data_IF_386724196471
#
_entry.id   IF_386724196471
#
_cell.length_a   1.000
_cell.length_b   1.000
_cell.length_c   1.000
_cell.angle_alpha   90.00
_cell.angle_beta   90.00
_cell.angle_gamma   90.00
#
_symmetry.space_group_name_H-M   'P 1'
#
loop_
_entity.id
_entity.type
_entity.pdbx_description
1 polymer ?
#
# COMPACT_ATOMS: atom_id res chain seq x y z
N UNK A 1 2.12 2.36 -0.75
CA UNK A 1 0.99 2.02 -1.58
C UNK A 1 -0.21 2.07 -0.86
N UNK A 2 -1.39 2.81 -2.08
CA UNK A 2 -3.01 3.20 -1.14
C UNK A 2 -3.66 2.48 -2.26
N UNK A 3 -4.83 2.07 -1.41
CA UNK A 3 -5.93 1.78 -1.81
C UNK A 3 -7.08 2.14 -1.57
N UNK A 4 -7.46 3.27 -2.70
CA UNK A 4 -8.54 4.44 -2.73
C UNK A 4 -10.30 3.59 -2.90
N UNK A 5 -10.36 3.02 -1.69
CA UNK A 5 -12.04 2.10 -2.13
C UNK A 5 -12.79 3.53 -2.23
N UNK A 6 -13.90 3.14 -3.53
CA UNK A 6 -14.71 4.69 -3.92
C UNK A 6 -16.21 4.39 -3.20
N UNK A 7 -16.42 3.28 -2.46
CA UNK A 7 -17.72 3.20 -1.78
C UNK A 7 -17.49 2.73 -0.30
N UNK A 8 -16.05 3.09 0.49
CA UNK A 8 -16.18 2.47 1.47
C UNK A 8 -16.12 3.72 2.71
N UNK A 9 -16.51 3.90 3.31
CA UNK A 9 -17.11 4.65 4.48
C UNK A 9 -17.23 4.17 5.53
N UNK A 10 -16.18 4.77 6.89
CA UNK A 10 -16.22 4.63 8.43
C UNK A 10 -17.58 3.89 8.93
N UNK A 11 -18.82 4.66 8.38
CA UNK A 11 -20.19 4.73 8.68
C UNK A 11 -20.93 3.37 8.03
N UNK A 12 -20.76 2.94 7.01
CA UNK A 12 -21.23 1.72 6.43
C UNK A 12 -20.43 0.72 6.45
N UNK A 13 -19.55 0.09 7.33
CA UNK A 13 -18.91 -0.91 7.55
C UNK A 13 -19.29 -1.70 8.50
N UNK A 14 -19.21 -3.14 8.25
CA UNK A 14 -19.48 -3.63 9.99
C UNK A 14 -18.83 -4.90 10.13
N UNK A 15 -18.21 -5.50 10.88
CA UNK A 15 -17.82 -6.93 11.30
C UNK A 15 -16.44 -6.49 10.76
N UNK A 16 -15.86 -5.02 11.18
CA UNK A 16 -14.59 -4.60 11.09
C UNK A 16 -13.73 -5.67 12.17
N UNK A 17 -12.39 -6.14 11.63
CA UNK A 17 -11.38 -7.25 11.97
C UNK A 17 -10.30 -6.54 11.51
N UNK A 18 -9.07 -7.06 12.44
CA UNK A 18 -7.88 -6.70 11.56
C UNK A 18 -6.80 -7.78 12.63
N UNK A 19 -6.14 -8.72 11.74
CA UNK A 19 -5.03 -9.35 12.77
C UNK A 19 -3.79 -9.58 11.95
N UNK A 20 -2.63 -10.22 12.44
CA UNK A 20 -1.49 -10.56 12.37
C UNK A 20 -0.87 -11.56 13.03
N UNK A 21 -0.79 -12.59 12.35
CA UNK A 21 -0.14 -13.36 12.48
C UNK A 21 1.12 -13.89 12.58
N UNK A 22 1.78 -13.61 13.87
CA UNK A 22 3.65 -13.82 13.78
C UNK A 22 4.10 -15.03 13.46
N UNK A 23 3.54 -16.05 13.16
CA UNK A 23 4.03 -17.01 12.96
C UNK A 23 4.43 -17.36 11.42
N UNK A 24 3.18 -16.69 10.54
CA UNK A 24 3.60 -16.87 8.91
C UNK A 24 3.62 -15.37 8.90
N UNK A 25 3.79 -14.39 9.51
CA UNK A 25 3.62 -12.79 9.69
C UNK A 25 2.87 -12.51 8.26
N UNK A 26 1.69 -12.88 8.34
CA UNK A 26 0.71 -12.66 7.61
C UNK A 26 -0.29 -11.80 8.47
N UNK A 27 -0.83 -10.79 7.56
CA UNK A 27 -1.84 -10.04 8.05
C UNK A 27 -3.38 -9.81 7.51
N UNK A 28 -4.36 -9.60 7.92
CA UNK A 28 -5.53 -9.82 7.55
C UNK A 28 -6.35 -8.98 8.19
N UNK A 29 -7.16 -8.09 7.25
CA UNK A 29 -8.38 -7.31 7.36
C UNK A 29 -9.82 -7.90 6.87
N UNK A 30 -10.64 -8.22 7.55
CA UNK A 30 -12.36 -8.42 7.62
C UNK A 30 -12.99 -7.29 7.49
N UNK A 31 -14.02 -7.08 6.32
CA UNK A 31 -15.72 -6.00 6.98
C UNK A 31 -16.76 -6.80 6.38
N UNK A 32 -17.57 -6.26 6.64
CA UNK A 32 -19.04 -6.34 5.99
C UNK A 32 -19.81 -5.35 5.27
N UNK A 33 -20.12 -4.98 4.13
CA UNK A 33 -20.43 -3.57 3.38
C UNK A 33 -21.51 -4.22 2.33
N UNK A 34 -22.96 -3.38 2.61
CA UNK A 34 -24.01 -4.08 2.33
C UNK A 34 -24.59 -5.13 1.83
N UNK A 35 -24.21 -6.15 2.52
CA UNK A 35 -24.15 -7.09 2.65
C UNK A 35 -23.44 -8.36 2.36
N UNK A 36 -22.28 -8.33 1.50
CA UNK A 36 -21.03 -8.46 0.98
C UNK A 36 -19.91 -8.92 1.94
N UNK A 37 -19.79 -10.12 2.32
CA UNK A 37 -18.33 -10.13 3.27
C UNK A 37 -16.74 -9.58 2.11
N UNK A 38 -15.72 -9.17 2.72
CA UNK A 38 -14.38 -8.42 2.32
C UNK A 38 -13.66 -8.78 3.15
N UNK A 39 -12.36 -9.42 2.38
CA UNK A 39 -11.42 -9.76 3.05
C UNK A 39 -10.00 -8.87 2.43
N UNK A 40 -8.87 -9.01 3.36
CA UNK A 40 -7.63 -8.38 2.60
C UNK A 40 -6.78 -9.09 3.27
N UNK A 41 -5.41 -9.61 2.52
CA UNK A 41 -4.83 -10.65 3.11
C UNK A 41 -3.53 -10.08 2.48
N UNK A 42 -2.24 -10.01 3.29
CA UNK A 42 -1.18 -9.62 3.06
C UNK A 42 -0.14 -10.50 3.74
N UNK A 43 0.57 -10.69 2.88
CA UNK A 43 2.16 -11.35 2.84
C UNK A 43 3.32 -11.38 1.92
N UNK A 44 4.95 -11.61 2.84
CA UNK A 44 6.00 -11.36 2.00
C UNK A 44 6.69 -12.50 1.55
N UNK A 45 6.75 -12.43 0.31
CA UNK A 45 7.60 -13.86 0.05
C UNK A 45 8.78 -13.49 0.01
N UNK A 46 10.02 -14.55 0.76
CA UNK A 46 11.06 -13.55 0.97
C UNK A 46 12.11 -14.32 -0.26
N UNK A 47 11.10 -15.63 -1.13
CA UNK A 47 12.27 -16.11 -1.98
C UNK A 47 12.25 -15.56 -3.43
N UNK A 48 10.95 -14.99 -3.31
CA UNK A 48 10.49 -14.25 -4.25
C UNK A 48 10.47 -12.38 -4.54
N UNK A 49 11.06 -11.81 -3.13
CA UNK A 49 11.22 -10.74 -2.49
C UNK A 49 9.56 -9.78 -2.82
N UNK A 50 8.77 -10.24 -2.95
CA UNK A 50 7.66 -9.37 -2.85
C UNK A 50 6.55 -9.06 -1.77
N UNK A 51 5.96 -8.39 -1.83
CA UNK A 51 4.79 -7.69 -1.00
C UNK A 51 3.73 -8.65 -1.93
N UNK A 52 2.61 -9.26 -1.19
CA UNK A 52 1.16 -10.16 -2.07
C UNK A 52 0.35 -9.42 -1.05
N UNK A 53 -0.34 -8.80 -1.83
CA UNK A 53 -1.84 -8.45 -1.22
C UNK A 53 -3.08 -8.72 -2.33
N UNK A 54 -3.56 -9.46 -1.08
CA UNK A 54 -4.77 -10.31 -1.76
C UNK A 54 -6.01 -9.70 -1.26
N UNK A 55 -7.20 -9.36 -2.40
CA UNK A 55 -8.30 -8.75 -1.87
C UNK A 55 -9.63 -9.71 -2.57
N UNK A 56 -10.66 -9.78 -1.90
CA UNK A 56 -11.66 -10.51 -2.30
C UNK A 56 -13.05 -9.84 -1.71
N UNK A 57 -14.08 -10.11 -2.51
CA UNK A 57 -15.18 -10.13 -2.28
C UNK A 57 -16.32 -11.10 -2.28
N UNK A 58 -17.04 -11.43 -1.62
CA UNK A 58 -18.13 -12.07 -1.48
C UNK A 58 -19.83 -11.91 -1.44
N UNK A 59 -20.50 -12.71 -1.47
CA UNK A 59 -21.91 -12.57 -1.78
C UNK A 59 -22.67 -11.21 -2.38
N UNK A 60 -21.94 -10.84 -3.95
CA UNK A 60 -22.30 -10.00 -4.72
C UNK A 60 -21.43 -8.96 -4.64
N UNK A 61 -20.87 -9.23 -3.90
CA UNK A 61 -19.58 -7.42 -3.33
C UNK A 61 -18.79 -7.29 -4.73
N UNK A 62 -18.35 -6.01 -4.90
CA UNK A 62 -17.40 -5.80 -5.84
C UNK A 62 -16.54 -4.92 -5.63
N UNK A 63 -15.26 -4.97 -6.15
CA UNK A 63 -13.74 -4.54 -5.50
C UNK A 63 -13.83 -3.33 -7.11
N UNK A 64 -14.02 -2.38 -6.22
CA UNK A 64 -13.56 -0.97 -7.00
C UNK A 64 -12.84 0.12 -6.05
N UNK A 65 -11.77 0.02 -6.83
CA UNK A 65 -10.68 0.64 -5.70
C UNK A 65 -9.53 1.42 -7.21
N UNK A 66 -8.77 2.27 -6.49
CA UNK A 66 -7.74 3.04 -7.39
C UNK A 66 -6.76 2.81 -6.45
N UNK A 67 -5.74 2.21 -7.34
CA UNK A 67 -4.33 1.70 -6.80
C UNK A 67 -3.30 2.86 -6.92
N UNK A 68 -2.82 4.15 -5.49
CA UNK A 68 -2.09 4.71 -5.86
C UNK A 68 -0.47 4.27 -4.73
N UNK A 69 0.60 4.67 -5.61
CA UNK A 69 1.59 4.47 -5.86
C UNK A 69 2.22 5.95 -5.53
N UNK A 70 2.59 6.27 -4.04
CA UNK A 70 3.57 7.94 -4.12
C UNK A 70 4.49 7.60 -3.06
N UNK A 71 5.90 7.67 -3.75
CA UNK A 71 6.79 7.82 -2.49
C UNK A 71 6.57 8.71 -1.23
N UNK A 72 6.90 8.57 -0.12
CA UNK A 72 6.74 8.95 1.13
C UNK A 72 7.60 10.54 0.64
N UNK A 73 6.73 11.48 1.06
CA UNK A 73 6.89 13.16 0.80
C UNK A 73 7.15 13.25 2.38
N UNK A 74 8.34 12.55 2.93
CA UNK A 74 8.67 13.22 4.56
C UNK A 74 8.54 14.67 4.46
N UNK A 75 7.27 15.42 4.83
CA UNK A 75 7.15 16.61 5.08
C UNK A 75 7.80 16.76 6.70
N UNK A 76 8.79 16.87 6.78
CA UNK A 76 9.66 17.01 7.92
C UNK A 76 9.47 16.32 9.36
N UNK A 77 10.58 15.96 9.71
CA UNK A 77 10.13 15.27 10.75
C UNK A 77 10.50 16.46 11.45
N UNK A 78 10.08 15.82 13.37
CA UNK A 78 9.94 16.61 14.12
C UNK A 78 10.43 18.43 14.31
N UNK A 79 9.95 19.44 14.55
CA UNK A 79 10.18 20.46 14.30
C UNK A 79 11.05 21.31 14.92
N UNK A 80 12.01 20.21 15.39
CA UNK A 80 13.26 20.44 15.96
C UNK A 80 14.58 20.35 15.38
N UNK A 81 14.17 19.94 13.60
CA UNK A 81 15.51 19.90 13.18
C UNK A 81 15.98 20.48 12.01
N UNK A 82 16.63 21.01 11.79
CA UNK A 82 17.44 22.20 11.04
C UNK A 82 16.95 21.17 9.92
N UNK A 83 16.28 22.32 8.66
CA UNK A 83 16.13 22.20 6.87
C UNK A 83 16.80 21.22 5.89
N UNK A 84 18.75 20.89 7.29
CA UNK A 84 19.36 20.51 6.06
C UNK A 84 19.14 18.99 6.08
N UNK A 85 17.81 18.30 6.28
CA UNK A 85 18.33 16.66 6.53
C UNK A 85 16.85 16.23 5.72
N UNK A 86 16.26 17.04 4.70
CA UNK A 86 15.45 16.46 3.74
C UNK A 86 16.57 15.83 2.63
N UNK A 87 16.24 14.32 2.96
CA UNK A 87 16.92 13.14 1.60
C UNK A 87 16.18 13.53 0.62
N UNK A 88 16.88 14.68 -0.18
CA UNK A 88 16.34 14.92 -1.33
C UNK A 88 16.58 13.63 -2.57
N UNK A 89 15.34 13.44 -2.69
CA UNK A 89 15.29 12.18 -4.19
C UNK A 89 14.46 12.29 -5.24
N UNK A 90 14.98 11.76 -6.10
CA UNK A 90 14.74 12.17 -7.61
C UNK A 90 13.63 10.78 -7.86
N UNK A 91 12.97 10.78 -8.66
CA UNK A 91 11.73 9.24 -8.86
C UNK A 91 11.54 9.77 -9.86
N UNK A 92 11.21 8.72 -11.02
CA UNK A 92 10.55 8.82 -12.28
C UNK A 92 9.47 7.59 -12.12
N UNK A 93 7.86 7.88 -12.29
CA UNK A 93 6.61 7.33 -12.26
C UNK A 93 6.15 7.13 -13.62
N UNK A 94 6.32 5.21 -14.27
CA UNK A 94 5.78 4.83 -14.98
C UNK A 94 4.14 3.92 -14.89
N UNK A 95 3.45 4.47 -15.73
CA UNK A 95 2.27 3.63 -15.39
C UNK A 95 1.61 2.34 -16.17
N UNK A 96 1.22 1.42 -16.39
CA UNK A 96 0.77 0.85 -17.29
C UNK A 96 -0.10 0.46 -16.98
N UNK A 97 -1.56 -0.48 -17.73
CA UNK A 97 -2.51 -1.12 -17.66
C UNK A 97 -2.54 -1.94 -16.36
N UNK A 98 -1.83 -2.60 -16.18
CA UNK A 98 -1.31 -3.89 -14.61
C UNK A 98 -0.20 -3.48 -14.01
N UNK A 99 0.82 -2.26 -14.26
CA UNK A 99 1.84 -2.09 -13.65
C UNK A 99 2.32 -1.08 -13.17
N UNK A 100 2.70 -0.40 -11.82
CA UNK A 100 2.88 1.03 -11.97
C UNK A 100 4.38 1.02 -11.00
N UNK A 101 5.96 1.35 -11.97
CA UNK A 101 6.83 1.06 -11.76
C UNK A 101 7.42 3.02 -11.46
N UNK A 102 8.45 2.78 -10.09
CA UNK A 102 8.43 3.89 -9.37
C UNK A 102 10.50 3.64 -9.64
N UNK A 103 11.23 4.41 -10.28
CA UNK A 103 12.91 3.94 -10.70
C UNK A 103 12.76 5.45 -9.49
N UNK A 104 14.39 5.34 -8.55
CA UNK A 104 14.61 6.52 -7.92
C UNK A 104 15.98 6.37 -7.44
N UNK A 105 16.19 7.67 -6.95
CA UNK A 105 17.63 7.78 -6.69
C UNK A 105 17.40 8.77 -5.37
N UNK A 106 18.63 8.40 -4.43
CA UNK A 106 19.04 9.40 -3.30
C UNK A 106 20.20 10.25 -3.82
N UNK A 107 19.44 11.66 -3.42
CA UNK A 107 20.95 12.79 -4.40
C UNK A 107 21.97 12.61 -3.21
N UNK A 108 22.22 12.05 -1.97
CA UNK A 108 23.37 12.17 -0.78
C UNK A 108 24.01 11.16 -1.05
N UNK A 109 23.64 9.69 -1.52
CA UNK A 109 24.93 8.46 -1.26
C UNK A 109 24.25 8.30 -3.26
N UNK A 110 23.49 8.96 -3.90
CA UNK A 110 23.39 8.29 -5.03
C UNK A 110 23.04 6.60 -5.39
N UNK A 111 22.54 6.01 -4.20
CA UNK A 111 22.12 5.45 -4.30
C UNK A 111 20.77 4.99 -4.89
N UNK A 112 20.55 4.03 -5.73
CA UNK A 112 19.44 3.98 -6.65
C UNK A 112 18.70 2.74 -6.14
N UNK A 113 16.90 2.83 -6.68
CA UNK A 113 15.97 2.04 -5.96
C UNK A 113 14.49 1.83 -6.75
N UNK A 114 14.23 0.98 -7.07
CA UNK A 114 13.22 0.44 -8.21
C UNK A 114 12.17 0.18 -7.65
N UNK A 115 10.67 -0.26 -7.68
CA UNK A 115 9.65 -0.34 -7.23
C UNK A 115 8.84 -0.67 -8.37
N UNK A 116 8.10 -2.04 -8.09
CA UNK A 116 7.46 -2.19 -9.48
C UNK A 116 5.87 -3.04 -9.04
N UNK A 117 5.32 -2.56 -9.17
CA UNK A 117 3.43 -3.40 -8.89
C UNK A 117 3.17 -4.19 -10.35
N UNK A 118 2.45 -4.96 -10.21
CA UNK A 118 1.58 -5.74 -10.98
C UNK A 118 0.41 -6.21 -10.35
#
# INVERSE_FOLDING_TARGET
MYLDFKNVTKNNVSGYSRDLDLRTGGSGVNYDLNGAHYTRENFVSYPDNVLVTRLTATDGGTLDFDVRVEPDEEKGGSQNKPEADSYARTFDKKVSDNAIAIDGQLTDNQLKFSLIRR
#
